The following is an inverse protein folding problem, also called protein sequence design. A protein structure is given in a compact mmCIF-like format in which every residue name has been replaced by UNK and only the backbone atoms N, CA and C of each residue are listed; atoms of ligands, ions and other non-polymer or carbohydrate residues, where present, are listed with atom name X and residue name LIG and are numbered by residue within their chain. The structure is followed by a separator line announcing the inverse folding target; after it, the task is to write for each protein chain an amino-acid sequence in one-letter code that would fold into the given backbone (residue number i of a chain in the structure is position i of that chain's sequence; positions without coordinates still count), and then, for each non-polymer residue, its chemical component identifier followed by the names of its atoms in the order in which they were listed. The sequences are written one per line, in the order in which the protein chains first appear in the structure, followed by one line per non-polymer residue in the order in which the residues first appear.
data_IF_856367737416
#
_entry.id   IF_856367737416
#
_cell.length_a   1.000
_cell.length_b   1.000
_cell.length_c   1.000
_cell.angle_alpha   90.00
_cell.angle_beta   90.00
_cell.angle_gamma   90.00
#
_symmetry.space_group_name_H-M   'P 1'
#
loop_
_entity.id
_entity.type
_entity.pdbx_description
1 polymer ?
#
# COMPACT_ATOMS: atom_id res chain seq x y z
N UNK A 1 -1.71 -11.38 -6.59
CA UNK A 1 -3.51 -10.84 -6.59
C UNK A 1 -3.61 -10.40 -4.90
N UNK A 2 -3.54 -8.97 -5.38
CA UNK A 2 -3.58 -7.99 -4.00
C UNK A 2 -5.00 -8.11 -3.40
N UNK A 3 -4.88 -8.94 -1.84
CA UNK A 3 -6.20 -8.71 -1.67
C UNK A 3 -6.65 -6.94 -1.03
N UNK A 4 -7.56 -7.09 -1.20
CA UNK A 4 -8.71 -5.54 -0.63
C UNK A 4 -7.95 -5.49 0.64
N UNK A 5 -7.97 -6.20 1.68
CA UNK A 5 -7.96 -6.11 3.02
C UNK A 5 -6.35 -5.61 3.38
N UNK A 6 -5.45 -6.34 2.37
CA UNK A 6 -3.92 -5.68 2.24
C UNK A 6 -3.78 -4.47 1.65
N UNK A 7 -4.21 -4.04 0.84
CA UNK A 7 -4.14 -2.91 -0.01
C UNK A 7 -5.16 -1.97 1.42
N UNK A 8 -6.15 -1.69 1.47
CA UNK A 8 -6.55 -1.38 2.67
C UNK A 8 -5.93 -0.84 3.73
N UNK A 9 -5.14 -2.07 4.37
CA UNK A 9 -3.82 -1.81 5.84
C UNK A 9 -2.85 -1.46 5.15
N UNK A 10 -2.06 -0.79 3.98
CA UNK A 10 -1.52 -0.02 3.42
C UNK A 10 -1.38 1.41 3.47
N UNK A 11 -2.82 1.33 2.85
CA UNK A 11 -3.49 2.72 2.86
C UNK A 11 -3.42 3.62 4.18
N UNK A 12 -4.03 2.65 5.25
CA UNK A 12 -4.17 3.10 6.54
C UNK A 12 -2.46 3.25 7.30
N UNK A 13 -1.70 2.82 6.80
CA UNK A 13 -0.69 2.71 7.79
C UNK A 13 0.67 3.94 6.97
N UNK A 14 0.14 3.66 5.53
CA UNK A 14 0.92 4.88 4.58
C UNK A 14 0.68 6.43 4.94
N UNK A 15 -0.80 6.04 5.46
CA UNK A 15 -1.78 7.80 6.18
C UNK A 15 -1.85 8.72 4.71
N UNK A 16 -2.09 7.48 3.83
CA UNK A 16 -2.66 7.97 2.17
C UNK A 16 -4.35 7.83 1.54
N UNK A 17 -4.85 8.19 1.12
CA UNK A 17 -5.77 7.98 0.47
C UNK A 17 -5.25 7.61 -1.23
N UNK A 18 -5.90 6.06 -1.57
CA UNK A 18 -5.93 5.90 -3.02
C UNK A 18 -6.06 7.15 -4.13
N UNK A 19 -6.64 8.18 -4.11
CA UNK A 19 -7.08 9.19 -5.18
C UNK A 19 -5.38 9.68 -4.91
N UNK A 20 -4.77 10.28 -3.88
CA UNK A 20 -3.25 10.73 -3.83
C UNK A 20 -2.44 9.29 -4.31
N UNK A 21 -2.41 8.59 -4.23
CA UNK A 21 -1.64 7.67 -5.22
C UNK A 21 -1.70 7.44 -6.58
N UNK A 22 -3.12 7.45 -6.86
CA UNK A 22 -3.19 7.62 -8.40
C UNK A 22 -2.75 9.16 -8.97
N UNK A 23 -3.21 10.22 -8.60
CA UNK A 23 -2.92 11.55 -8.69
C UNK A 23 -1.27 11.80 -8.70
N UNK A 24 -0.49 11.26 -8.20
CA UNK A 24 1.01 10.93 -8.06
C UNK A 24 1.39 10.10 -9.01
N UNK A 25 0.49 9.25 -9.68
CA UNK A 25 1.18 8.19 -10.58
C UNK A 25 2.31 6.90 -9.60
N UNK A 26 1.34 6.72 -8.19
CA UNK A 26 2.03 5.32 -7.46
C UNK A 26 1.06 4.59 -7.07
N UNK A 27 -0.35 4.61 -7.66
CA UNK A 27 -0.87 3.23 -7.45
C UNK A 27 0.15 1.81 -7.80
N UNK A 28 0.93 2.18 -9.15
CA UNK A 28 1.79 0.73 -9.19
C UNK A 28 2.81 0.23 -7.95
N UNK A 29 3.30 1.40 -8.26
CA UNK A 29 4.19 1.23 -6.91
C UNK A 29 4.02 0.55 -5.65
N UNK A 30 2.41 1.48 -5.26
CA UNK A 30 2.34 0.56 -3.85
C UNK A 30 1.64 -0.63 -3.99
N UNK A 31 1.06 -0.87 -5.20
CA UNK A 31 0.74 -2.26 -5.30
C UNK A 31 1.68 -3.10 -5.27
N UNK A 32 3.22 -3.10 -5.81
CA UNK A 32 4.24 -3.48 -5.42
C UNK A 32 5.04 -3.83 -4.30
N UNK A 33 4.63 -2.69 -3.64
CA UNK A 33 5.00 -3.00 -2.18
C UNK A 33 4.30 -4.02 -1.58
N UNK A 34 2.66 -3.61 -1.66
CA UNK A 34 1.93 -4.63 -0.79
C UNK A 34 1.74 -6.12 -1.70
N UNK A 35 2.18 -6.74 -2.66
CA UNK A 35 2.23 -7.91 -3.36
C UNK A 35 3.62 -8.48 -2.75
N UNK A 36 4.63 -7.43 -2.33
CA UNK A 36 5.92 -7.91 -2.00
C UNK A 36 5.62 -7.97 -0.45
N UNK A 37 5.11 -7.25 0.52
CA UNK A 37 4.63 -7.63 1.88
C UNK A 37 4.03 -9.00 2.17
N UNK A 38 3.69 -9.38 1.41
CA UNK A 38 2.46 -10.89 1.45
C UNK A 38 1.45 -10.67 2.62
N UNK A 39 1.10 -9.39 2.57
CA UNK A 39 0.29 -9.12 3.74
C UNK A 39 0.69 -8.72 5.22
N UNK A 40 1.73 -8.20 5.36
CA UNK A 40 2.31 -8.15 6.52
C UNK A 40 2.36 -6.61 6.38
N UNK A 41 2.01 -5.38 7.24
CA UNK A 41 1.93 -4.23 7.38
C UNK A 41 3.59 -3.64 7.27
N UNK A 42 3.70 -2.96 6.56
CA UNK A 42 5.65 -2.61 6.57
C UNK A 42 5.75 -2.03 7.80
N UNK A 43 6.42 -3.02 8.08
CA UNK A 43 7.32 -2.12 9.52
C UNK A 43 8.50 -1.39 9.28
N UNK A 44 8.21 -0.10 9.53
CA UNK A 44 9.97 0.71 9.61
C UNK A 44 9.82 0.68 10.94
N UNK A 45 11.19 -0.19 11.12
CA UNK A 45 11.69 0.14 12.70
C UNK A 45 13.02 1.28 12.72
N UNK A 46 12.20 2.28 13.34
CA UNK A 46 12.56 3.53 13.96
C UNK A 46 13.46 2.97 15.42
#
# INVERSE_FOLDING_TARGET
MISEESWSLFLDVASKEENELVSHNLKVTGERIVDNCGGLPPVVQT
#
